data_IF_648434907650
#
_entry.id   IF_648434907650
#
_cell.length_a   1.000
_cell.length_b   1.000
_cell.length_c   1.000
_cell.angle_alpha   90.00
_cell.angle_beta   90.00
_cell.angle_gamma   90.00
#
_symmetry.space_group_name_H-M   'P 1'
#
loop_
_entity.id
_entity.type
_entity.pdbx_description
1 polymer ?
#
# COMPACT_ATOMS: atom_id res chain seq x y z
N UNK A 1 9.04 49.32 8.88
CA UNK A 1 8.62 48.98 10.29
C UNK A 1 6.94 47.95 10.03
N UNK A 2 6.15 48.78 9.54
CA UNK A 2 4.90 48.05 9.14
C UNK A 2 5.25 46.66 8.24
N UNK A 3 5.89 47.01 6.64
CA UNK A 3 6.10 46.18 5.70
C UNK A 3 6.57 44.41 6.39
N UNK A 4 7.73 45.16 7.59
CA UNK A 4 8.09 43.71 7.76
C UNK A 4 7.67 43.01 9.13
N UNK A 5 6.56 43.75 9.75
CA UNK A 5 5.30 42.82 10.39
C UNK A 5 4.55 41.86 9.47
N UNK A 6 4.13 42.33 8.55
CA UNK A 6 3.32 41.85 7.18
C UNK A 6 3.98 40.64 6.71
N UNK A 7 5.58 40.71 6.35
CA UNK A 7 5.99 39.50 5.99
C UNK A 7 6.47 38.37 7.12
N UNK A 8 6.52 38.83 8.45
CA UNK A 8 6.37 37.91 9.17
C UNK A 8 5.15 37.16 9.42
N UNK A 9 4.21 37.95 9.78
CA UNK A 9 2.71 37.10 9.69
C UNK A 9 2.46 36.22 8.53
N UNK A 10 2.90 36.70 7.29
CA UNK A 10 2.45 34.96 6.39
C UNK A 10 3.36 34.99 6.11
N UNK A 11 4.67 34.81 6.58
CA UNK A 11 5.80 33.06 6.71
C UNK A 11 5.27 32.65 8.06
N UNK A 12 4.56 33.39 9.02
CA UNK A 12 3.92 32.07 10.01
C UNK A 12 2.61 31.62 9.89
N UNK A 13 1.96 32.12 8.63
CA UNK A 13 0.93 31.64 8.53
C UNK A 13 0.94 30.31 7.77
N UNK A 14 2.15 30.32 6.49
CA UNK A 14 2.64 29.16 5.52
C UNK A 14 3.13 28.28 6.38
N UNK A 15 3.52 28.28 7.90
CA UNK A 15 4.11 27.13 8.20
C UNK A 15 3.28 26.32 9.27
N UNK A 16 2.06 26.59 9.03
CA UNK A 16 0.64 26.26 9.99
C UNK A 16 -0.20 25.41 9.02
N UNK A 17 0.05 25.82 8.09
CA UNK A 17 -0.86 24.92 6.38
C UNK A 17 0.44 23.59 6.30
N UNK A 18 1.35 23.31 6.98
CA UNK A 18 1.62 21.65 7.34
C UNK A 18 1.11 20.82 7.60
N UNK A 19 -0.02 20.31 6.44
CA UNK A 19 -0.32 18.97 6.88
C UNK A 19 0.56 17.97 6.20
N UNK A 20 0.85 16.88 6.78
CA UNK A 20 1.53 15.19 5.82
C UNK A 20 0.09 15.03 6.27
N UNK A 21 0.15 13.94 5.82
CA UNK A 21 -1.15 12.79 5.75
C UNK A 21 -0.30 11.68 6.27
N UNK A 22 -1.06 11.30 7.17
CA UNK A 22 -0.28 10.32 7.99
C UNK A 22 -0.15 8.22 7.37
N UNK A 23 1.11 8.62 7.21
CA UNK A 23 1.86 7.45 5.87
C UNK A 23 1.31 5.92 6.28
N UNK A 24 0.91 5.54 7.74
CA UNK A 24 0.33 4.57 8.51
C UNK A 24 -1.20 4.34 8.19
N UNK A 25 -1.48 5.27 8.10
CA UNK A 25 -3.24 5.44 7.87
C UNK A 25 -3.90 4.55 6.71
N UNK A 26 -2.99 4.16 5.65
CA UNK A 26 -3.12 3.31 4.44
C UNK A 26 -2.62 1.97 4.53
N UNK A 27 -2.24 1.40 5.74
CA UNK A 27 -1.93 0.09 6.17
C UNK A 27 -3.27 -0.75 6.40
N UNK A 28 -4.25 -0.52 7.03
CA UNK A 28 -5.73 -0.96 7.03
C UNK A 28 -6.02 -1.57 5.49
N UNK A 29 -5.55 -0.14 4.43
CA UNK A 29 -5.94 -0.62 3.17
C UNK A 29 -5.74 -1.65 2.09
N UNK A 30 -4.02 -2.60 3.10
CA UNK A 30 -2.63 -2.57 2.19
C UNK A 30 -3.38 -4.60 2.85
N UNK A 31 -3.77 -3.96 3.89
CA UNK A 31 -4.06 -5.85 4.66
C UNK A 31 -5.06 -6.78 3.76
N UNK A 32 -5.64 -7.89 3.39
CA UNK A 32 -6.29 -8.21 2.78
C UNK A 32 -5.76 -9.55 1.81
N UNK A 33 -6.56 -9.65 0.89
CA UNK A 33 -6.66 -10.61 -0.63
C UNK A 33 -6.22 -9.57 -2.00
N UNK A 34 -5.70 -10.00 -2.91
CA UNK A 34 -5.07 -9.56 -3.50
C UNK A 34 -4.94 -9.94 -5.28
N UNK A 35 -5.04 -9.45 -6.52
CA UNK A 35 -5.25 -10.38 -7.11
C UNK A 35 -4.84 -9.44 -8.47
N UNK A 36 -3.96 -10.00 -9.31
CA UNK A 36 -3.02 -9.17 -10.38
C UNK A 36 -3.71 -8.98 -11.48
N UNK A 37 -4.24 -7.57 -11.68
CA UNK A 37 -5.09 -7.01 -12.11
C UNK A 37 -3.77 -7.14 -13.99
N UNK A 38 -3.05 -6.47 -13.98
CA UNK A 38 -1.83 -6.30 -14.92
C UNK A 38 -0.67 -6.19 -14.54
N UNK A 39 -0.12 -6.76 -15.73
CA UNK A 39 1.52 -6.27 -15.69
C UNK A 39 2.33 -5.55 -16.99
N UNK A 40 2.59 -4.52 -16.78
CA UNK A 40 3.47 -3.50 -17.62
C UNK A 40 4.62 -4.16 -17.40
N UNK A 41 5.09 -4.27 -18.76
CA UNK A 41 6.63 -4.66 -19.31
C UNK A 41 7.92 -3.54 -19.06
N UNK A 42 9.23 -3.65 -19.19
CA UNK A 42 10.09 -2.71 -19.48
C UNK A 42 10.00 -1.98 -20.98
N UNK A 43 9.47 -2.57 -21.95
CA UNK A 43 9.20 -2.35 -23.29
C UNK A 43 7.46 -1.34 -23.73
N UNK A 44 7.54 -1.85 -22.42
CA UNK A 44 5.82 -0.92 -22.90
C UNK A 44 4.46 -2.11 -23.05
N UNK A 45 4.78 -3.49 -23.38
CA UNK A 45 3.84 -4.22 -23.86
C UNK A 45 3.03 -4.29 -22.08
N UNK A 46 1.64 -4.76 -22.36
CA UNK A 46 0.66 -5.09 -21.11
C UNK A 46 0.56 -6.19 -21.32
N UNK A 47 0.25 -7.23 -20.27
CA UNK A 47 -0.47 -8.28 -19.98
C UNK A 47 -1.62 -8.04 -18.80
N UNK A 48 -3.23 -8.04 -19.53
CA UNK A 48 -4.23 -8.08 -18.74
C UNK A 48 -4.43 -9.40 -18.22
N UNK A 49 -4.68 -9.95 -16.68
CA UNK A 49 -5.22 -10.86 -16.13
C UNK A 49 -7.10 -10.88 -16.00
N UNK A 50 -7.38 -11.61 -16.51
CA UNK A 50 -8.80 -11.96 -16.71
C UNK A 50 -9.72 -12.82 -15.63
N UNK A 51 -8.39 -13.63 -15.59
CA UNK A 51 -8.83 -14.66 -14.38
C UNK A 51 -7.21 -15.21 -13.45
N UNK A 52 -7.73 -14.95 -12.59
CA UNK A 52 -6.03 -15.60 -11.64
C UNK A 52 -6.23 -16.86 -10.79
N UNK A 53 -5.55 -17.65 -10.80
CA UNK A 53 -5.60 -18.86 -10.26
C UNK A 53 -5.35 -19.23 -8.58
N UNK A 54 -3.88 -17.71 -8.63
CA UNK A 54 -3.30 -17.79 -7.13
C UNK A 54 -3.95 -16.10 -6.95
N UNK A 55 -3.83 -15.90 -5.81
CA UNK A 55 -4.23 -14.62 -5.12
C UNK A 55 -3.31 -14.60 -3.84
N UNK A 56 -2.66 -13.42 -3.19
CA UNK A 56 -1.92 -13.05 -2.62
C UNK A 56 -2.67 -12.33 -1.10
N UNK A 57 -1.99 -13.35 -0.27
CA UNK A 57 -2.84 -12.64 1.31
C UNK A 57 -1.68 -11.77 2.12
N UNK A 58 -2.03 -10.51 1.88
CA UNK A 58 -0.75 -9.69 2.75
C UNK A 58 -1.87 -9.43 4.25
N UNK A 59 -0.21 -9.29 5.28
CA UNK A 59 -1.33 -9.17 6.56
C UNK A 59 0.28 -8.05 7.37
N UNK A 60 -0.16 -6.71 7.68
CA UNK A 60 1.26 -6.37 8.27
C UNK A 60 0.20 -5.71 9.45
N UNK A 61 1.02 -5.48 10.61
CA UNK A 61 0.88 -5.66 12.42
C UNK A 61 1.45 -3.88 12.72
N UNK A 62 1.06 -3.41 13.33
CA UNK A 62 1.28 -2.35 13.99
C UNK A 62 2.74 -2.19 14.23
N UNK A 63 3.36 -2.97 14.12
CA UNK A 63 4.98 -2.70 14.34
C UNK A 63 5.48 -2.92 12.71
N UNK A 64 4.85 -2.36 11.62
CA UNK A 64 5.61 -2.25 10.33
C UNK A 64 5.62 -3.74 10.15
N UNK A 65 5.31 -4.92 10.47
CA UNK A 65 5.83 -5.87 10.20
C UNK A 65 4.77 -7.30 9.88
N UNK A 66 5.00 -7.99 8.34
CA UNK A 66 4.12 -8.85 8.37
C UNK A 66 4.25 -9.56 7.25
N UNK A 67 3.57 -10.45 6.63
CA UNK A 67 3.83 -11.17 5.13
C UNK A 67 2.60 -11.22 4.04
N UNK A 68 3.38 -11.77 3.45
CA UNK A 68 2.46 -12.24 1.74
C UNK A 68 2.51 -13.42 2.15
N UNK A 69 1.51 -14.39 1.44
CA UNK A 69 1.34 -15.48 1.36
C UNK A 69 0.47 -15.84 -0.18
N UNK A 70 1.16 -16.56 -0.66
CA UNK A 70 0.40 -17.49 -1.75
C UNK A 70 -0.73 -17.88 -1.66
N UNK A 71 -2.07 -17.89 -1.99
CA UNK A 71 -3.04 -18.98 -1.91
C UNK A 71 -4.04 -19.08 -3.46
N UNK A 72 -4.24 -20.05 -3.24
CA UNK A 72 -5.09 -20.93 -4.71
C UNK A 72 -6.26 -21.46 -3.78
N UNK A 73 -7.42 -20.49 -4.39
CA UNK A 73 -9.03 -20.34 -3.90
C UNK A 73 -9.35 -21.67 -4.71
N UNK A 74 -10.34 -22.69 -3.66
CA UNK A 74 -10.71 -23.84 -4.16
C UNK A 74 -12.47 -23.17 -4.56
N UNK A 75 -13.17 -24.01 -5.50
CA UNK A 75 -15.14 -23.62 -6.03
C UNK A 75 -15.51 -24.32 -4.79
N UNK A 76 -15.22 -24.59 -3.69
CA UNK A 76 -15.44 -25.18 -2.00
C UNK A 76 -15.65 -23.80 -1.55
N UNK A 77 -14.96 -22.88 -1.71
CA UNK A 77 -14.75 -21.77 -0.85
C UNK A 77 -13.41 -21.65 0.03
N UNK A 78 -12.78 -22.82 -0.01
CA UNK A 78 -11.40 -23.15 1.11
C UNK A 78 -10.25 -22.53 -0.01
N UNK A 79 -9.29 -22.41 0.78
CA UNK A 79 -7.98 -22.13 0.44
C UNK A 79 -6.82 -23.11 0.24
N UNK A 80 -6.34 -23.23 -0.30
CA UNK A 80 -4.83 -24.38 -0.24
C UNK A 80 -3.69 -23.07 -0.33
N UNK A 81 -2.86 -23.46 0.50
CA UNK A 81 -1.71 -22.71 1.24
C UNK A 81 -0.62 -23.29 0.68
N UNK A 82 -0.03 -22.49 0.34
CA UNK A 82 1.45 -23.04 0.30
C UNK A 82 2.80 -22.86 1.17
N UNK A 83 3.62 -23.96 1.23
CA UNK A 83 4.56 -23.32 2.71
C UNK A 83 5.24 -21.93 2.08
N UNK A 84 5.24 -21.55 1.62
CA UNK A 84 6.29 -20.26 1.15
C UNK A 84 5.47 -19.08 1.61
N UNK A 85 6.25 -18.18 2.71
CA UNK A 85 5.60 -16.86 3.41
C UNK A 85 6.69 -15.97 3.47
N UNK A 86 6.27 -15.01 2.58
CA UNK A 86 7.37 -13.51 2.63
C UNK A 86 7.26 -13.08 3.48
N UNK A 87 8.01 -12.43 4.36
CA UNK A 87 8.19 -11.52 5.17
C UNK A 87 8.25 -10.31 4.40
N UNK A 88 7.41 -9.03 4.79
CA UNK A 88 6.84 -7.97 4.61
C UNK A 88 7.69 -7.09 5.43
N UNK A 89 8.06 -5.83 5.30
CA UNK A 89 8.33 -4.76 6.59
C UNK A 89 8.12 -3.20 5.88
N UNK A 90 6.74 -2.58 6.02
CA UNK A 90 6.42 -1.67 5.49
C UNK A 90 7.90 -0.65 6.01
N UNK A 91 7.90 0.32 4.95
CA UNK A 91 9.03 1.52 5.45
C UNK A 91 8.46 2.80 4.83
#
# INVERSE_FOLDING_TARGET
MRCIKILIITLCFNLLTSCSEDPYSKLETINGYWEIEKVVFPNGETKEYKYNDLIDYININDSLKGFRKKLRPSLDGSFSISKDVEGITAK
#
